data_IF_028987599699
#
_entry.id   IF_028987599699
#
_cell.length_a   1.000
_cell.length_b   1.000
_cell.length_c   1.000
_cell.angle_alpha   90.00
_cell.angle_beta   90.00
_cell.angle_gamma   90.00
#
_symmetry.space_group_name_H-M   'P 1'
#
loop_
_entity.id
_entity.type
_entity.pdbx_description
1 polymer ?
#
# COMPACT_ATOMS: atom_id res chain seq x y z
N UNK A 1 40.47 20.59 -22.64
CA UNK A 1 39.51 19.67 -22.62
C UNK A 1 38.54 19.32 -21.66
N UNK A 2 37.19 20.09 -22.27
CA UNK A 2 35.89 20.44 -21.67
C UNK A 2 35.20 18.45 -22.03
N UNK A 3 35.01 18.27 -20.61
CA UNK A 3 34.11 17.44 -20.71
C UNK A 3 32.43 18.00 -21.25
N UNK A 4 31.61 17.52 -21.91
CA UNK A 4 30.45 17.47 -22.21
C UNK A 4 29.63 16.69 -21.19
N UNK A 5 29.11 16.92 -20.29
CA UNK A 5 27.83 16.90 -19.54
C UNK A 5 26.43 16.30 -20.19
N UNK A 6 26.84 15.09 -20.74
CA UNK A 6 25.13 14.96 -21.34
C UNK A 6 24.44 15.54 -20.29
N UNK A 7 23.37 16.39 -20.87
CA UNK A 7 21.85 16.64 -20.01
C UNK A 7 20.70 15.82 -20.46
N UNK A 8 20.62 14.92 -19.86
CA UNK A 8 19.49 13.98 -19.84
C UNK A 8 18.50 14.97 -19.91
N UNK A 9 17.28 15.05 -21.38
CA UNK A 9 16.54 15.98 -21.62
C UNK A 9 15.22 15.10 -20.49
N UNK A 10 15.27 15.88 -19.87
CA UNK A 10 14.05 15.63 -18.77
C UNK A 10 12.41 15.44 -19.56
N UNK A 11 12.05 14.01 -19.31
CA UNK A 11 10.60 13.36 -19.39
C UNK A 11 9.78 14.11 -18.98
N UNK A 12 9.51 15.68 -19.50
CA UNK A 12 8.04 15.85 -19.04
C UNK A 12 6.82 15.25 -19.35
N UNK A 13 6.55 14.36 -19.11
CA UNK A 13 5.36 13.72 -19.33
C UNK A 13 3.91 14.80 -18.89
N UNK A 14 3.28 15.66 -19.87
CA UNK A 14 2.35 16.55 -19.93
C UNK A 14 1.28 15.35 -19.05
N UNK A 15 1.31 15.65 -17.53
CA UNK A 15 0.04 15.39 -16.83
C UNK A 15 -0.94 16.07 -16.94
N UNK A 16 -1.43 15.57 -18.29
CA UNK A 16 -3.21 16.30 -18.22
C UNK A 16 -3.73 16.16 -16.91
N UNK A 17 -4.09 17.02 -16.39
CA UNK A 17 -5.47 16.91 -15.47
C UNK A 17 -6.61 16.46 -16.13
N UNK A 18 -6.70 15.24 -16.27
CA UNK A 18 -8.04 14.67 -16.20
C UNK A 18 -8.84 14.99 -14.81
N UNK A 19 -9.81 15.07 -14.86
CA UNK A 19 -11.09 14.83 -13.82
C UNK A 19 -11.31 13.56 -13.59
N UNK A 20 -10.70 13.16 -12.00
CA UNK A 20 -11.17 11.98 -11.40
C UNK A 20 -12.54 11.80 -11.76
N UNK A 21 -13.03 10.77 -11.94
CA UNK A 21 -14.22 10.20 -12.09
C UNK A 21 -15.49 10.39 -11.61
N UNK A 22 -16.19 11.31 -12.12
CA UNK A 22 -17.51 12.33 -11.56
C UNK A 22 -18.58 11.14 -10.86
N UNK A 23 -17.99 10.28 -10.49
CA UNK A 23 -19.47 9.36 -9.64
C UNK A 23 -18.71 8.42 -8.46
N UNK A 24 -17.27 8.91 -7.83
CA UNK A 24 -16.88 8.88 -6.38
C UNK A 24 -16.86 6.89 -5.85
N UNK A 25 -16.50 6.30 -6.88
CA UNK A 25 -16.10 5.17 -7.22
C UNK A 25 -14.68 5.11 -7.23
N UNK A 26 -13.87 3.88 -6.46
CA UNK A 26 -12.55 3.35 -6.65
C UNK A 26 -12.14 2.13 -6.80
N UNK A 27 -11.08 1.38 -7.34
CA UNK A 27 -10.42 0.29 -6.64
C UNK A 27 -9.24 0.30 -6.11
N UNK A 28 -8.97 -0.59 -5.36
CA UNK A 28 -7.67 -0.93 -4.17
C UNK A 28 -7.23 -1.71 -4.52
N UNK A 29 -6.38 -2.15 -4.89
CA UNK A 29 -5.17 -3.39 -4.54
C UNK A 29 -4.36 -3.07 -3.78
N UNK A 30 -4.65 -4.28 -2.96
CA UNK A 30 -3.46 -4.19 -1.49
C UNK A 30 -3.58 -5.93 -1.28
N UNK A 31 -2.14 -6.10 -1.30
CA UNK A 31 -1.63 -7.19 -0.77
C UNK A 31 -2.48 -8.40 -1.49
N UNK A 32 -2.81 -8.54 -3.18
CA UNK A 32 -3.31 -9.39 -3.86
C UNK A 32 -4.67 -9.40 -3.88
N UNK A 33 -5.27 -8.51 -3.17
CA UNK A 33 -6.88 -8.25 -2.69
C UNK A 33 -7.31 -7.22 -3.34
N UNK A 34 -8.69 -7.41 -4.40
CA UNK A 34 -8.77 -6.80 -4.49
C UNK A 34 -10.33 -5.81 -4.37
N UNK A 35 -10.46 -4.56 -4.00
CA UNK A 35 -11.39 -4.17 -3.26
C UNK A 35 -12.09 -2.95 -3.73
N UNK A 36 -13.33 -2.48 -4.20
CA UNK A 36 -14.39 -1.35 -4.77
C UNK A 36 -14.40 -1.29 -3.46
N UNK A 37 -14.39 0.30 -3.74
CA UNK A 37 -14.97 1.08 -3.04
C UNK A 37 -16.41 2.06 -3.75
N UNK A 38 -17.43 1.90 -3.08
CA UNK A 38 -18.81 2.42 -3.94
C UNK A 38 -18.59 3.90 -4.06
N UNK A 39 -17.70 4.81 -2.88
CA UNK A 39 -17.91 6.09 -2.55
C UNK A 39 -16.94 6.25 -2.32
N UNK A 40 -16.21 7.59 -2.82
CA UNK A 40 -14.81 7.71 -2.85
C UNK A 40 -14.75 9.91 -3.21
N UNK A 41 -14.33 10.15 -1.90
CA UNK A 41 -14.69 11.96 -1.75
C UNK A 41 -13.35 12.45 -3.18
N UNK A 42 -14.27 13.86 -3.64
CA UNK A 42 -13.30 14.19 -4.69
C UNK A 42 -11.91 14.79 -4.72
N UNK A 43 -11.10 14.78 -5.68
CA UNK A 43 -9.85 15.48 -5.30
C UNK A 43 -8.89 14.88 -6.03
N UNK A 44 -7.44 14.81 -6.04
CA UNK A 44 -5.98 13.97 -6.46
C UNK A 44 -5.96 13.05 -5.28
N UNK A 45 -6.20 13.31 -4.07
CA UNK A 45 -5.92 12.05 -3.16
C UNK A 45 -7.52 11.12 -3.43
N UNK A 46 -7.00 9.63 -2.55
CA UNK A 46 -7.99 9.02 -2.18
C UNK A 46 -8.76 9.07 -0.96
N UNK A 47 -9.99 10.18 -0.90
CA UNK A 47 -10.30 10.09 0.17
C UNK A 47 -11.35 8.57 0.16
N UNK A 48 -11.72 8.07 1.57
CA UNK A 48 -12.22 7.31 1.78
C UNK A 48 -13.17 7.22 2.87
N UNK A 49 -13.82 6.58 3.01
CA UNK A 49 -14.98 6.68 3.86
C UNK A 49 -14.23 5.67 5.34
N UNK A 50 -14.39 6.15 6.47
CA UNK A 50 -13.31 5.84 7.91
C UNK A 50 -13.64 3.74 7.99
N UNK A 51 -14.93 3.90 7.70
CA UNK A 51 -14.81 2.65 8.01
C UNK A 51 -14.28 1.67 7.13
N UNK A 52 -13.90 2.01 5.44
CA UNK A 52 -13.16 1.49 4.58
C UNK A 52 -11.69 0.71 5.19
N UNK A 53 -10.93 1.89 6.03
CA UNK A 53 -9.51 1.61 6.47
C UNK A 53 -10.00 0.34 6.78
N UNK A 54 -9.96 0.01 7.35
CA UNK A 54 -10.01 -1.37 8.35
C UNK A 54 -10.40 -2.96 7.37
N UNK A 55 -11.03 -2.52 6.39
CA UNK A 55 -11.48 -3.51 5.38
C UNK A 55 -10.11 -3.52 4.10
N UNK A 56 -9.51 -2.24 3.75
CA UNK A 56 -8.51 -1.81 3.14
C UNK A 56 -6.85 -2.11 3.37
N UNK A 57 -6.69 -2.09 4.71
CA UNK A 57 -5.08 -2.30 5.07
C UNK A 57 -5.83 -2.86 6.94
N UNK A 58 -6.00 -3.33 7.47
CA UNK A 58 -6.63 -3.53 8.40
C UNK A 58 -6.32 -2.97 9.98
N UNK A 59 -6.20 -1.37 9.66
CA UNK A 59 -5.97 -0.23 10.19
C UNK A 59 -7.42 -0.33 10.95
N UNK A 60 -7.87 0.34 12.13
CA UNK A 60 -9.13 0.84 12.76
C UNK A 60 -8.64 2.58 12.76
N UNK A 61 -9.68 3.07 13.24
CA UNK A 61 -9.20 4.43 13.56
C UNK A 61 -9.90 4.60 15.44
N UNK A 62 -8.98 4.67 16.25
CA UNK A 62 -9.35 5.02 17.87
C UNK A 62 -9.05 6.07 17.98
N UNK A 63 -9.78 7.04 19.53
CA UNK A 63 -9.35 7.88 19.25
C UNK A 63 -7.50 8.42 19.90
N UNK A 64 -6.61 7.42 20.04
CA UNK A 64 -4.94 7.92 20.01
C UNK A 64 -4.55 7.59 17.97
N UNK A 65 -5.61 7.14 17.17
CA UNK A 65 -5.01 7.35 15.47
C UNK A 65 -5.36 6.06 14.58
N UNK A 66 -4.90 6.17 13.83
CA UNK A 66 -4.78 4.88 13.11
C UNK A 66 -4.22 4.23 13.61
N UNK A 67 -5.22 2.74 14.26
CA UNK A 67 -4.18 1.57 14.86
C UNK A 67 -4.28 0.15 14.25
N UNK A 68 -3.47 -0.41 14.29
CA UNK A 68 -2.94 -1.94 13.92
C UNK A 68 -2.10 -2.93 14.92
N UNK A 69 -2.85 -3.39 15.16
CA UNK A 69 -2.07 -4.28 16.64
C UNK A 69 -1.51 -3.75 17.42
N UNK A 70 -1.01 -3.24 17.91
CA UNK A 70 -0.13 -2.67 18.81
C UNK A 70 0.31 -1.35 18.47
N UNK A 71 0.40 -1.38 16.72
CA UNK A 71 1.20 0.20 16.21
C UNK A 71 -0.13 1.02 16.36
N UNK A 72 -0.18 2.34 16.82
CA UNK A 72 -1.00 3.20 16.75
C UNK A 72 -0.37 4.46 16.16
N UNK A 73 -0.48 5.07 14.66
CA UNK A 73 0.22 6.61 14.05
C UNK A 73 -1.17 7.57 14.20
N UNK A 74 -0.74 8.61 15.31
CA UNK A 74 -1.33 9.57 15.26
C UNK A 74 -1.70 10.01 14.30
N UNK A 75 -2.85 11.14 14.30
CA UNK A 75 -3.81 11.26 13.22
C UNK A 75 -3.84 12.94 12.85
N UNK A 76 -3.51 13.70 12.10
CA UNK A 76 -3.52 15.29 12.11
C UNK A 76 -5.01 15.49 11.20
N UNK A 77 -5.31 16.38 11.12
CA UNK A 77 -6.73 17.05 10.89
C UNK A 77 -6.60 17.06 9.45
N UNK A 78 -5.50 17.20 8.68
CA UNK A 78 -5.24 16.93 7.25
C UNK A 78 -5.34 15.20 6.77
N UNK A 79 -5.53 14.36 7.63
CA UNK A 79 -5.67 12.89 7.04
C UNK A 79 -7.31 12.72 7.80
N UNK A 80 -8.11 13.77 8.49
CA UNK A 80 -9.48 13.75 8.11
C UNK A 80 -10.18 14.74 7.85
N UNK A 81 -9.95 15.29 6.22
CA UNK A 81 -11.01 16.15 6.01
C UNK A 81 -12.54 15.92 6.07
N UNK A 82 -13.13 17.07 6.01
CA UNK A 82 -14.06 17.65 5.78
C UNK A 82 -14.35 17.89 4.46
N UNK A 83 -15.36 17.42 3.83
CA UNK A 83 -16.23 17.60 2.56
C UNK A 83 -17.75 17.36 2.96
N UNK A 84 -18.03 18.42 2.33
CA UNK A 84 -19.53 18.42 2.12
C UNK A 84 -20.38 18.36 3.60
N UNK A 85 -19.67 18.56 5.16
CA UNK A 85 -20.05 17.81 6.11
C UNK A 85 -20.20 16.66 6.55
N UNK A 86 -19.45 15.90 5.60
CA UNK A 86 -19.05 14.41 5.75
C UNK A 86 -17.29 14.39 6.24
N UNK A 87 -17.25 13.14 7.10
CA UNK A 87 -15.63 13.47 7.30
C UNK A 87 -15.23 12.03 6.38
N UNK A 88 -13.97 12.30 5.82
CA UNK A 88 -13.45 11.25 5.13
C UNK A 88 -12.03 11.22 5.43
N UNK A 89 -11.47 10.04 5.21
CA UNK A 89 -9.90 9.64 5.59
C UNK A 89 -9.23 9.74 4.19
N UNK A 90 -7.96 10.58 4.25
CA UNK A 90 -7.03 10.35 2.93
C UNK A 90 -6.24 9.26 3.28
N UNK A 91 -6.25 8.58 2.37
CA UNK A 91 -5.65 7.08 2.17
C UNK A 91 -4.21 7.70 1.36
N UNK A 92 -4.16 8.26 0.52
CA UNK A 92 -2.63 8.94 0.02
C UNK A 92 -2.23 9.45 0.67
N UNK A 93 -2.64 10.61 1.39
CA UNK A 93 -1.72 10.84 2.62
C UNK A 93 -1.07 10.18 3.52
N UNK A 94 -2.36 9.43 4.25
CA UNK A 94 -1.68 8.40 5.15
C UNK A 94 -0.28 7.60 4.49
N UNK A 95 -0.47 6.58 3.53
CA UNK A 95 0.26 5.66 2.81
C UNK A 95 1.52 6.66 2.91
N UNK A 96 1.57 8.10 2.07
CA UNK A 96 2.65 8.74 2.48
C UNK A 96 3.73 8.94 3.54
N UNK A 97 2.36 9.27 4.75
CA UNK A 97 3.02 9.17 6.19
C UNK A 97 3.28 7.81 6.83
N UNK A 98 3.26 6.53 6.31
CA UNK A 98 3.72 5.38 6.09
C UNK A 98 4.79 4.92 5.27
N UNK A 99 5.04 5.76 4.53
CA UNK A 99 6.34 5.70 3.66
C UNK A 99 5.93 4.35 2.31
N UNK A 100 4.73 4.28 2.49
CA UNK A 100 4.24 2.83 1.91
C UNK A 100 3.81 3.48 -0.04
N UNK A 101 4.66 2.31 -0.57
CA UNK A 101 4.49 3.00 -2.60
C UNK A 101 3.32 2.59 -2.82
N UNK A 102 2.76 3.58 -3.68
CA UNK A 102 1.59 3.15 -4.07
C UNK A 102 1.40 3.55 -5.58
N UNK A 103 1.11 3.33 -6.76
CA UNK A 103 1.14 3.69 -8.17
C UNK A 103 -0.63 4.16 -8.02
N UNK A 104 -0.93 5.30 -9.51
CA UNK A 104 -2.25 5.05 -9.40
C UNK A 104 -2.53 5.44 -10.82
N UNK A 105 -3.18 4.91 -11.66
CA UNK A 105 -4.36 4.70 -12.88
C UNK A 105 -5.66 5.34 -12.38
N UNK A 106 -5.97 7.04 -13.16
CA UNK A 106 -6.80 7.76 -12.63
C UNK A 106 -7.88 7.80 -13.61
N UNK A 107 -7.30 7.22 -14.68
CA UNK A 107 -8.45 6.87 -15.92
C UNK A 107 -9.21 5.73 -15.21
N UNK A 108 -8.95 5.01 -14.81
CA UNK A 108 -9.61 3.49 -14.48
C UNK A 108 -9.90 3.74 -13.39
N UNK A 109 -9.57 4.44 -12.63
CA UNK A 109 -10.11 4.45 -11.33
C UNK A 109 -9.14 3.77 -10.23
N UNK A 110 -7.90 3.25 -10.43
CA UNK A 110 -7.80 2.19 -9.41
C UNK A 110 -6.20 2.58 -8.65
N UNK A 111 -6.10 2.49 -7.09
CA UNK A 111 -5.03 2.53 -6.60
C UNK A 111 -4.31 1.30 -6.16
N UNK A 112 -3.03 1.10 -6.71
CA UNK A 112 -2.22 -0.50 -6.14
C UNK A 112 -1.81 0.33 -5.40
N UNK A 113 -1.46 -0.51 -3.82
CA UNK A 113 -0.44 0.23 -2.63
C UNK A 113 0.29 -1.19 -2.46
N UNK A 114 1.47 -0.84 -2.27
CA UNK A 114 2.47 -1.86 -1.62
C UNK A 114 2.67 -2.18 -0.50
N UNK A 115 3.08 -3.10 -0.10
CA UNK A 115 2.99 -3.30 1.59
C UNK A 115 3.63 -2.46 2.27
N UNK A 116 2.83 -2.13 3.82
CA UNK A 116 3.51 -0.96 4.38
C UNK A 116 4.43 -1.29 5.17
N UNK A 117 5.70 -0.26 4.76
CA UNK A 117 6.78 -0.62 5.54
C UNK A 117 7.50 -1.34 7.15
N UNK A 118 6.16 -0.63 7.69
CA UNK A 118 6.07 -0.64 9.27
C UNK A 118 5.68 -1.81 9.22
N UNK A 119 4.65 -2.56 8.83
CA UNK A 119 4.49 -3.97 9.40
C UNK A 119 5.45 -4.93 8.89
N UNK A 120 6.45 -4.99 8.38
CA UNK A 120 7.65 -6.21 7.93
C UNK A 120 8.77 -5.66 8.86
N UNK A 121 8.97 -4.32 9.38
CA UNK A 121 9.78 -4.16 10.50
C UNK A 121 9.61 -4.92 11.80
N UNK A 122 8.19 -5.10 11.94
CA UNK A 122 7.97 -6.15 13.38
C UNK A 122 8.20 -7.64 13.31
N UNK A 123 8.22 -8.01 12.03
CA UNK A 123 8.16 -9.38 11.60
C UNK A 123 10.47 -9.84 11.53
N UNK A 124 11.22 -8.64 11.41
CA UNK A 124 12.26 -8.46 11.61
C UNK A 124 12.83 -8.42 12.77
N UNK A 125 12.05 -7.47 13.97
CA UNK A 125 12.33 -6.77 15.67
C UNK A 125 11.81 -8.54 15.65
N UNK A 126 10.71 -9.06 15.75
CA UNK A 126 10.47 -10.31 16.34
C UNK A 126 11.42 -11.61 15.86
N UNK A 127 12.48 -11.65 15.12
CA UNK A 127 12.91 -12.39 14.24
C UNK A 127 12.06 -13.94 13.64
N UNK A 128 10.54 -13.48 13.12
CA UNK A 128 9.99 -14.31 12.99
C UNK A 128 10.01 -14.39 11.63
N UNK A 129 10.03 -15.46 10.34
CA UNK A 129 9.88 -15.61 9.31
C UNK A 129 8.68 -15.69 8.65
N UNK A 130 8.19 -15.08 7.70
CA UNK A 130 6.50 -15.35 7.13
C UNK A 130 6.51 -16.57 7.01
N UNK A 131 4.95 -17.21 7.03
CA UNK A 131 4.91 -18.12 6.48
C UNK A 131 4.63 -18.35 5.25
N UNK A 132 5.05 -19.13 4.61
CA UNK A 132 4.76 -19.34 3.00
C UNK A 132 5.15 -20.94 2.59
N UNK A 133 4.48 -21.46 1.43
CA UNK A 133 4.78 -22.32 0.64
C UNK A 133 5.42 -22.59 -0.33
N UNK A 134 5.92 -23.37 -1.43
CA UNK A 134 6.54 -23.57 -2.66
C UNK A 134 6.14 -25.48 -2.71
N UNK A 135 6.01 -25.31 -4.06
CA UNK A 135 5.75 -26.47 -4.93
C UNK A 135 6.97 -26.95 -5.18
N UNK A 136 7.65 -27.85 -4.96
CA UNK A 136 8.63 -29.03 -5.53
C UNK A 136 8.59 -29.72 -6.81
N UNK A 137 9.57 -29.89 -7.70
CA UNK A 137 9.62 -30.04 -8.96
C UNK A 137 8.77 -31.88 -8.98
N UNK A 138 8.44 -31.93 -7.66
CA UNK A 138 7.51 -33.57 -8.09
C UNK A 138 5.94 -32.95 -7.48
N UNK A 139 5.62 -31.93 -7.24
CA UNK A 139 4.00 -31.25 -7.11
C UNK A 139 4.02 -31.34 -5.51
N UNK A 140 4.92 -32.08 -4.59
CA UNK A 140 4.89 -31.59 -3.12
C UNK A 140 5.29 -30.79 -2.52
N UNK A 141 3.96 -30.19 -1.98
CA UNK A 141 4.25 -28.84 -1.06
C UNK A 141 5.06 -28.83 0.03
N UNK A 142 6.26 -27.71 -0.11
CA UNK A 142 6.80 -27.45 1.33
C UNK A 142 6.32 -26.23 1.76
N UNK A 143 6.44 -26.40 3.57
CA UNK A 143 5.94 -25.17 4.07
C UNK A 143 7.14 -24.66 5.35
N UNK A 144 7.26 -23.41 5.12
CA UNK A 144 7.98 -22.61 6.42
C UNK A 144 7.71 -23.89 7.42
N UNK A 145 6.37 -23.54 7.64
CA UNK A 145 6.05 -24.47 9.15
C UNK A 145 7.18 -26.17 9.60
N UNK A 146 6.59 -26.68 8.23
CA UNK A 146 7.62 -28.24 7.97
C UNK A 146 9.10 -27.93 8.94
N UNK A 147 9.57 -26.76 8.36
CA UNK A 147 11.07 -26.97 9.10
C UNK A 147 11.45 -26.02 10.09
N UNK A 148 10.51 -25.73 11.14
CA UNK A 148 10.25 -25.22 12.56
C UNK A 148 11.36 -26.27 13.05
N UNK A 149 12.16 -25.84 13.85
CA UNK A 149 13.23 -26.63 15.21
C UNK A 149 14.59 -26.98 13.87
N UNK A 150 14.76 -26.80 12.84
CA UNK A 150 16.15 -27.15 11.65
C UNK A 150 16.34 -25.40 11.57
N UNK A 151 17.52 -25.51 11.27
CA UNK A 151 18.23 -24.45 10.65
C UNK A 151 17.96 -24.60 8.99
N UNK A 152 17.18 -24.00 8.41
CA UNK A 152 17.36 -23.81 7.03
C UNK A 152 17.91 -22.80 6.55
N UNK A 153 18.43 -22.55 4.99
CA UNK A 153 19.09 -22.01 3.96
C UNK A 153 18.48 -21.63 2.59
N UNK A 154 17.88 -20.01 2.56
CA UNK A 154 17.11 -19.65 1.60
C UNK A 154 17.73 -19.17 0.82
N UNK A 155 17.87 -19.78 -0.16
CA UNK A 155 18.28 -19.05 -1.49
C UNK A 155 17.59 -19.02 -2.51
N UNK A 156 17.27 -17.73 -3.55
CA UNK A 156 16.70 -17.38 -4.20
C UNK A 156 17.57 -17.25 -5.65
N UNK A 157 17.28 -17.58 -6.68
CA UNK A 157 17.91 -17.17 -8.31
C UNK A 157 16.63 -17.32 -8.99
N UNK A 158 17.35 -16.38 -10.29
CA UNK A 158 16.74 -16.44 -11.24
C UNK A 158 17.39 -16.97 -12.77
N UNK A 159 17.38 -17.96 -13.54
CA UNK A 159 18.36 -18.08 -14.51
C UNK A 159 17.39 -17.31 -15.82
N UNK A 160 17.69 -16.89 -16.70
CA UNK A 160 17.96 -16.01 -17.87
C UNK A 160 18.54 -16.42 -19.19
#
# INVERSE_FOLDING_TARGET
MAEAFMAYPELRHPFQETPIHPNGSATVLYQGRTITLSETGDGDNLLIKPEDLGRINGFELKPEGACYADMCIPLNDELLPTVEGEQWFDLTAFAGLLEQPFVVDREAGVWSFAEIPAKRRNMMVDAMAPEFEVTDRKGNVVRMADLKGKKALIVTWSSW
#
